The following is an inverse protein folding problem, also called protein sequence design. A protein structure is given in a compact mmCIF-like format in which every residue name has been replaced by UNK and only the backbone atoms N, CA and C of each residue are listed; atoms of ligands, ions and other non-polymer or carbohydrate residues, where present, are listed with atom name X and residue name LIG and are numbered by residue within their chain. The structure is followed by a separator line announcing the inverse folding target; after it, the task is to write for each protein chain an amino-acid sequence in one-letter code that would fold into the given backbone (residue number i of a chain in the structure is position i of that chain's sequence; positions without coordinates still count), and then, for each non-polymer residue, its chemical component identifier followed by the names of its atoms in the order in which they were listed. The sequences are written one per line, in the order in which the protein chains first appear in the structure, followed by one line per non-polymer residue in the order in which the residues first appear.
data_IF_586161371439
#
_entry.id   IF_586161371439
#
_cell.length_a   1.000
_cell.length_b   1.000
_cell.length_c   1.000
_cell.angle_alpha   90.00
_cell.angle_beta   90.00
_cell.angle_gamma   90.00
#
_symmetry.space_group_name_H-M   'P 1'
#
loop_
_entity.id
_entity.type
_entity.pdbx_description
1 polymer ?
#
# COMPACT_ATOMS: atom_id res chain seq x y z
N UNK A 1 1.11 -13.73 -18.60
CA UNK A 1 1.04 -11.86 -18.15
C UNK A 1 2.43 -11.87 -18.19
N UNK A 2 2.27 -10.46 -18.04
CA UNK A 2 3.94 -9.83 -17.44
C UNK A 2 2.90 -8.71 -16.47
N UNK A 3 3.90 -8.32 -15.30
CA UNK A 3 3.73 -7.22 -14.53
C UNK A 3 4.39 -5.96 -14.66
N UNK A 4 3.73 -4.89 -14.57
CA UNK A 4 3.70 -3.45 -14.43
C UNK A 4 3.92 -3.17 -12.83
N UNK A 5 4.85 -2.27 -12.07
CA UNK A 5 5.23 -1.66 -10.95
C UNK A 5 4.56 0.08 -11.52
N UNK A 6 3.45 0.65 -10.44
CA UNK A 6 3.17 1.90 -11.02
C UNK A 6 3.23 2.15 -9.76
N UNK A 7 4.02 3.66 -9.78
CA UNK A 7 4.30 4.23 -8.25
C UNK A 7 3.06 5.87 -9.25
N UNK A 8 1.67 6.16 -8.53
CA UNK A 8 1.15 7.25 -8.65
C UNK A 8 1.15 8.64 -7.63
N UNK A 9 1.70 9.30 -7.65
CA UNK A 9 2.19 10.54 -6.79
C UNK A 9 1.64 11.97 -6.89
N UNK A 10 0.90 12.50 -6.00
CA UNK A 10 0.95 14.05 -5.56
C UNK A 10 1.66 14.72 -4.99
N UNK A 11 1.74 15.84 -5.15
CA UNK A 11 1.74 17.30 -4.22
C UNK A 11 2.03 16.37 -2.66
N UNK A 12 2.75 16.81 -1.82
CA UNK A 12 2.49 17.10 -0.11
C UNK A 12 1.71 18.00 0.45
N UNK A 13 0.81 17.57 1.17
CA UNK A 13 -0.32 18.28 1.78
C UNK A 13 -0.09 18.30 3.15
N UNK A 14 -0.81 19.41 3.70
CA UNK A 14 -0.83 19.75 4.90
C UNK A 14 -2.13 19.00 5.84
N UNK A 15 -1.87 18.57 6.85
CA UNK A 15 -2.44 17.53 7.38
C UNK A 15 -4.53 17.58 7.36
N UNK A 16 -4.23 19.12 7.66
CA UNK A 16 -5.71 19.44 7.71
C UNK A 16 -6.70 19.21 6.14
N UNK A 17 -6.15 19.26 5.10
CA UNK A 17 -6.13 18.79 3.67
C UNK A 17 -6.08 17.67 3.83
N UNK A 18 -5.00 16.73 4.15
CA UNK A 18 -5.38 15.15 4.09
C UNK A 18 -6.05 14.63 3.60
N UNK A 19 -7.30 14.49 4.45
CA UNK A 19 -8.64 13.46 4.16
C UNK A 19 -9.29 14.40 2.47
N UNK A 20 -9.14 15.37 2.24
CA UNK A 20 -10.11 16.29 1.04
C UNK A 20 -8.67 15.61 -0.08
N UNK A 21 -7.63 15.62 0.44
CA UNK A 21 -6.60 15.24 -0.92
C UNK A 21 -7.05 13.51 -1.39
N UNK A 22 -6.89 12.71 0.18
CA UNK A 22 -7.32 11.29 0.22
C UNK A 22 -8.27 10.92 -1.00
N UNK A 23 -9.42 12.01 -0.89
CA UNK A 23 -10.86 11.89 -1.83
C UNK A 23 -10.20 12.05 -3.02
N UNK A 24 -9.64 13.31 -3.32
CA UNK A 24 -9.18 13.31 -4.83
C UNK A 24 -8.33 12.22 -5.45
N UNK A 25 -7.47 11.84 -4.89
CA UNK A 25 -6.68 10.89 -5.16
C UNK A 25 -7.27 9.05 -5.64
N UNK A 26 -8.54 8.89 -4.82
CA UNK A 26 -9.62 7.99 -5.18
C UNK A 26 -10.44 8.43 -5.88
N UNK A 27 -11.09 9.29 -6.59
CA UNK A 27 -11.32 9.90 -7.76
C UNK A 27 -10.51 9.50 -8.99
N UNK A 28 -9.72 10.03 -8.58
CA UNK A 28 -8.72 10.12 -10.02
C UNK A 28 -7.90 8.86 -10.20
N UNK A 29 -7.61 7.53 -9.44
CA UNK A 29 -7.55 6.40 -9.85
C UNK A 29 -9.07 5.67 -10.11
N UNK A 30 -10.23 5.95 -9.73
CA UNK A 30 -11.47 5.38 -10.65
C UNK A 30 -11.70 6.16 -12.15
N UNK A 31 -11.24 7.53 -12.07
CA UNK A 31 -11.02 7.79 -13.94
C UNK A 31 -10.05 7.17 -14.29
N UNK A 32 -8.83 6.91 -14.12
CA UNK A 32 -7.70 6.10 -14.60
C UNK A 32 -8.06 4.85 -15.20
N UNK A 33 -8.81 4.19 -13.81
CA UNK A 33 -8.65 2.74 -14.71
C UNK A 33 -10.42 2.83 -15.78
N UNK A 34 -11.03 4.19 -15.65
CA UNK A 34 -12.13 3.75 -16.79
C UNK A 34 -11.84 4.71 -18.25
N UNK A 35 -10.08 5.07 -18.38
CA UNK A 35 -9.82 5.36 -19.11
C UNK A 35 -9.49 4.22 -20.90
N UNK A 36 -9.77 4.95 -22.20
CA UNK A 36 -9.70 3.41 -23.00
C UNK A 36 -8.67 2.65 -22.71
N UNK A 37 -7.22 3.51 -22.96
CA UNK A 37 -5.81 3.08 -22.65
C UNK A 37 -5.77 2.03 -21.91
N UNK A 38 -6.41 2.40 -20.84
CA UNK A 38 -5.98 1.40 -18.95
C UNK A 38 -6.85 0.40 -19.99
N UNK A 39 -7.85 0.62 -19.90
CA UNK A 39 -8.66 -0.56 -20.48
C UNK A 39 -8.17 -1.80 -21.71
N UNK A 40 -7.40 -1.20 -22.52
CA UNK A 40 -6.55 -1.70 -23.51
C UNK A 40 -5.39 -2.87 -22.89
N UNK A 41 -5.01 -2.29 -22.56
CA UNK A 41 -3.64 -2.66 -21.75
C UNK A 41 -3.39 -3.19 -20.43
N UNK A 42 -4.62 -3.44 -19.50
CA UNK A 42 -4.78 -4.37 -18.28
C UNK A 42 -5.27 -4.54 -18.15
N UNK A 43 -5.17 -5.89 -17.45
CA UNK A 43 -5.99 -7.23 -17.75
C UNK A 43 -6.34 -7.56 -15.85
N UNK A 44 -5.29 -6.97 -15.31
CA UNK A 44 -6.28 -6.94 -13.49
C UNK A 44 -5.39 -6.06 -12.94
N UNK A 45 -5.58 -5.55 -11.84
CA UNK A 45 -4.61 -4.63 -10.74
C UNK A 45 -4.80 -4.61 -9.77
N UNK A 46 -3.89 -4.70 -8.90
CA UNK A 46 -3.74 -4.25 -7.22
C UNK A 46 -3.60 -2.74 -6.87
N UNK A 47 -3.67 -2.31 -6.35
CA UNK A 47 -3.34 -1.00 -5.70
C UNK A 47 -3.67 -0.95 -4.07
N UNK A 48 -2.15 -0.38 -3.27
CA UNK A 48 -2.55 -0.14 -2.42
C UNK A 48 -1.88 1.61 -1.67
N UNK A 49 -2.53 2.01 -1.19
CA UNK A 49 -2.02 3.43 -0.50
C UNK A 49 -1.16 3.34 0.52
N UNK A 50 -0.06 4.25 0.14
CA UNK A 50 1.11 4.51 0.73
C UNK A 50 0.65 6.43 1.49
N UNK A 51 0.97 6.57 2.60
CA UNK A 51 0.91 8.21 3.28
C UNK A 51 2.56 8.31 3.92
N UNK A 52 3.06 9.06 3.68
CA UNK A 52 4.53 9.49 4.25
C UNK A 52 4.40 10.67 4.89
N UNK A 53 4.63 10.67 6.55
CA UNK A 53 5.01 12.12 6.86
C UNK A 53 6.02 12.21 6.75
N UNK A 54 6.57 13.66 6.27
CA UNK A 54 7.90 14.40 6.04
C UNK A 54 8.11 14.69 7.37
N UNK A 55 9.08 14.18 8.00
CA UNK A 55 9.64 14.65 9.55
C UNK A 55 11.28 15.60 9.32
N UNK A 56 11.19 15.47 7.97
CA UNK A 56 12.60 16.01 7.85
C UNK A 56 12.75 18.21 8.20
N UNK A 57 13.88 18.02 9.48
CA UNK A 57 13.26 19.88 9.92
C UNK A 57 14.06 20.64 9.09
N UNK A 58 14.59 20.63 8.65
CA UNK A 58 15.37 21.30 7.40
C UNK A 58 14.80 21.25 6.09
N UNK A 59 13.76 20.63 5.64
CA UNK A 59 12.68 20.22 4.65
C UNK A 59 11.81 21.67 4.54
N UNK A 60 11.49 22.56 3.12
CA UNK A 60 10.13 23.34 2.74
C UNK A 60 9.36 22.52 3.20
N UNK A 61 9.10 21.31 3.06
CA UNK A 61 7.97 20.47 3.27
C UNK A 61 7.87 19.76 4.70
N UNK A 62 8.45 20.24 5.81
CA UNK A 62 8.31 19.73 6.86
C UNK A 62 6.94 19.58 7.59
N UNK A 63 6.54 18.82 8.31
CA UNK A 63 5.10 18.48 8.64
C UNK A 63 4.10 18.34 7.85
N UNK A 64 4.34 17.83 6.09
CA UNK A 64 3.27 17.31 5.10
C UNK A 64 3.24 16.17 4.99
N UNK A 65 2.18 15.38 4.79
CA UNK A 65 1.90 13.96 4.27
C UNK A 65 2.04 13.84 2.84
N UNK A 66 2.73 12.87 2.13
CA UNK A 66 2.79 12.07 0.65
C UNK A 66 2.08 11.03 0.64
N UNK A 67 0.65 11.55 0.18
CA UNK A 67 0.04 10.08 -0.25
C UNK A 67 -0.05 9.83 -1.75
N UNK A 68 0.26 8.36 -2.00
CA UNK A 68 0.39 7.73 -2.89
C UNK A 68 0.26 6.48 -3.57
N UNK A 69 -0.20 6.00 -4.34
CA UNK A 69 -0.81 4.68 -4.66
C UNK A 69 0.84 4.14 -4.94
N UNK A 70 0.82 2.80 -4.60
CA UNK A 70 1.58 1.63 -5.20
C UNK A 70 0.39 0.79 -6.24
N UNK A 71 0.74 0.16 -7.26
CA UNK A 71 0.02 -0.18 -7.97
C UNK A 71 0.88 -1.18 -8.29
N UNK A 72 0.29 -2.62 -9.25
CA UNK A 72 0.86 -3.59 -9.45
C UNK A 72 -0.35 -4.07 -10.87
N UNK A 73 0.09 -4.00 -12.20
CA UNK A 73 -0.67 -3.95 -13.22
C UNK A 73 -0.52 -5.58 -13.89
N UNK A 74 -1.60 -6.25 -14.17
CA UNK A 74 -1.44 -6.87 -15.31
C UNK A 74 -1.55 -7.17 -16.30
N UNK A 75 -0.22 -7.68 -17.16
CA UNK A 75 -0.71 -7.24 -18.92
C UNK A 75 -0.17 -8.60 -19.20
N UNK A 76 -0.28 -8.45 -20.86
CA UNK A 76 -0.23 -9.24 -21.46
C UNK A 76 1.50 -9.02 -21.84
N UNK A 77 2.02 -10.69 -22.22
CA UNK A 77 3.32 -10.23 -22.30
C UNK A 77 3.77 -9.34 -23.72
N UNK A 78 3.46 -8.90 -24.85
CA UNK A 78 3.08 -8.96 -26.06
C UNK A 78 3.05 -6.64 -25.48
N UNK A 79 2.78 -6.95 -24.21
CA UNK A 79 2.50 -5.09 -23.49
C UNK A 79 3.70 -4.31 -24.23
N UNK A 80 4.77 -4.88 -24.12
CA UNK A 80 5.77 -3.98 -24.40
C UNK A 80 6.23 -3.93 -25.70
N UNK A 81 5.97 -4.31 -26.58
CA UNK A 81 6.02 -4.41 -27.98
C UNK A 81 4.99 -4.26 -28.80
N UNK A 82 3.86 -4.01 -28.06
CA UNK A 82 2.75 -3.84 -28.44
C UNK A 82 1.93 -2.05 -28.78
N UNK A 83 1.28 -1.96 -29.59
CA UNK A 83 0.72 -0.65 -30.07
C UNK A 83 -0.36 0.06 -28.60
N UNK A 84 -0.37 -1.16 -27.67
CA UNK A 84 -1.35 -0.68 -26.70
C UNK A 84 0.07 -0.53 -25.45
N UNK A 85 1.41 -0.13 -25.72
CA UNK A 85 1.87 -0.06 -24.68
C UNK A 85 1.84 1.37 -24.48
N UNK A 86 1.65 1.94 -22.68
CA UNK A 86 1.65 3.14 -22.63
C UNK A 86 3.07 3.61 -22.23
N UNK A 87 3.17 4.74 -22.86
CA UNK A 87 4.61 5.23 -22.01
C UNK A 87 4.52 6.40 -21.17
N UNK A 88 5.63 5.91 -20.56
CA UNK A 88 6.08 6.94 -19.48
C UNK A 88 5.51 8.56 -19.48
N UNK A 89 5.47 9.23 -20.06
CA UNK A 89 4.66 10.34 -20.39
C UNK A 89 3.37 10.12 -20.69
N UNK A 90 2.84 9.09 -21.32
CA UNK A 90 1.00 8.97 -20.78
C UNK A 90 0.57 8.85 -19.96
N UNK A 91 1.65 7.95 -18.80
CA UNK A 91 0.50 7.84 -17.57
C UNK A 91 1.07 9.24 -16.92
N UNK A 92 1.70 9.58 -17.22
CA UNK A 92 1.78 11.41 -16.13
C UNK A 92 0.69 12.32 -16.45
N UNK A 93 0.80 12.32 -18.34
CA UNK A 93 -0.05 12.96 -18.47
C UNK A 93 -1.35 12.39 -17.93
N UNK A 94 -2.38 11.33 -17.72
CA UNK A 94 -3.24 10.42 -17.64
C UNK A 94 -3.41 10.88 -16.26
N UNK A 95 -2.50 10.75 -15.48
CA UNK A 95 -2.56 10.60 -13.99
C UNK A 95 -3.37 12.43 -13.31
N UNK A 96 -2.21 13.76 -14.31
CA UNK A 96 -2.49 15.20 -14.46
C UNK A 96 -3.94 14.97 -14.60
N UNK A 97 -4.28 14.79 -15.26
CA UNK A 97 -5.89 15.05 -15.72
C UNK A 97 -6.94 14.15 -15.04
N UNK A 98 -6.50 13.15 -14.47
CA UNK A 98 -7.45 12.39 -13.79
C UNK A 98 -7.15 13.21 -12.40
N UNK A 99 -6.56 13.18 -11.68
CA UNK A 99 -6.17 14.45 -10.20
C UNK A 99 -6.84 16.02 -10.86
N UNK A 100 -7.48 16.22 -12.08
CA UNK A 100 -7.08 17.68 -12.32
C UNK A 100 -6.18 18.86 -11.89
N UNK A 101 -4.71 18.22 -11.61
CA UNK A 101 -3.73 18.86 -11.31
C UNK A 101 -3.49 19.93 -12.80
N UNK A 102 -3.00 21.05 -11.96
CA UNK A 102 -2.00 21.97 -12.72
C UNK A 102 -0.67 22.38 -13.44
N UNK A 103 -0.16 21.03 -12.46
CA UNK A 103 1.16 20.61 -12.82
C UNK A 103 1.60 19.05 -13.29
N UNK A 104 2.51 18.79 -13.90
CA UNK A 104 2.66 17.69 -14.35
C UNK A 104 3.29 16.49 -12.94
N UNK A 105 2.67 15.75 -12.49
CA UNK A 105 3.02 14.84 -11.20
C UNK A 105 3.92 13.64 -11.81
N UNK A 106 4.98 13.28 -10.75
CA UNK A 106 5.82 12.45 -11.01
C UNK A 106 5.24 11.15 -10.80
N UNK A 107 5.60 10.27 -11.59
CA UNK A 107 4.81 8.84 -11.67
C UNK A 107 5.96 7.72 -12.34
N UNK A 108 6.03 6.84 -11.34
CA UNK A 108 7.37 5.95 -11.54
C UNK A 108 6.50 4.37 -12.36
N UNK A 109 6.82 4.18 -13.46
CA UNK A 109 6.57 2.98 -13.93
C UNK A 109 7.92 1.91 -14.74
N UNK A 110 7.98 0.94 -13.48
CA UNK A 110 8.50 0.04 -14.01
C UNK A 110 8.55 -1.87 -14.34
N UNK A 111 8.57 -2.51 -15.39
CA UNK A 111 8.49 -3.95 -15.29
C UNK A 111 8.99 -4.33 -13.90
N UNK A 112 7.92 -5.42 -13.86
CA UNK A 112 8.59 -6.13 -12.76
C UNK A 112 9.79 -7.16 -13.27
N UNK A 113 10.78 -7.73 -12.78
CA UNK A 113 11.72 -8.70 -13.13
C UNK A 113 11.14 -10.00 -12.05
N UNK A 114 10.95 -11.00 -12.82
CA UNK A 114 10.52 -12.08 -12.34
C UNK A 114 10.82 -13.28 -12.90
N UNK A 115 12.55 -13.36 -13.13
CA UNK A 115 13.24 -14.08 -13.73
C UNK A 115 13.44 -15.00 -12.64
N UNK A 116 13.68 -14.78 -11.17
CA UNK A 116 13.83 -15.50 -10.32
C UNK A 116 12.27 -15.17 -8.98
N UNK A 117 12.22 -16.41 -8.12
CA UNK A 117 11.03 -16.50 -7.18
C UNK A 117 11.41 -15.13 -6.34
N UNK A 118 12.76 -15.03 -5.98
CA UNK A 118 12.93 -14.19 -5.11
C UNK A 118 12.73 -12.59 -5.54
N UNK A 119 12.89 -12.57 -6.73
CA UNK A 119 12.79 -11.15 -7.52
C UNK A 119 11.70 -11.25 -7.37
N UNK A 120 10.62 -12.11 -7.89
CA UNK A 120 9.06 -11.89 -7.90
C UNK A 120 8.53 -11.32 -6.28
N UNK A 121 8.95 -12.27 -5.30
CA UNK A 121 8.61 -11.97 -3.70
C UNK A 121 9.12 -10.75 -3.40
N UNK A 122 10.07 -10.24 -4.06
CA UNK A 122 10.87 -9.11 -3.30
C UNK A 122 9.98 -7.84 -4.06
N UNK A 123 9.24 -7.78 -5.09
CA UNK A 123 8.49 -7.31 -5.92
C UNK A 123 7.16 -6.97 -5.51
N UNK A 124 6.74 -8.23 -5.24
CA UNK A 124 5.50 -8.02 -4.36
C UNK A 124 5.32 -7.15 -2.88
N UNK A 125 6.34 -7.72 -2.26
CA UNK A 125 6.65 -7.19 -1.01
C UNK A 125 6.67 -5.56 -1.36
N UNK A 126 7.31 -5.44 -2.23
CA UNK A 126 7.29 -3.79 -2.73
C UNK A 126 5.85 -2.94 -3.00
N UNK A 127 5.11 -3.85 -3.40
CA UNK A 127 3.60 -3.44 -3.94
C UNK A 127 2.62 -3.11 -2.60
N UNK A 128 2.76 -4.46 -1.63
CA UNK A 128 2.34 -4.82 -0.41
C UNK A 128 2.80 -3.82 0.98
N UNK A 129 3.45 -2.77 0.96
CA UNK A 129 3.52 -2.15 1.67
C UNK A 129 2.43 -1.47 2.63
N UNK A 130 3.07 -1.25 3.87
CA UNK A 130 1.66 -0.62 4.66
C UNK A 130 1.71 0.95 4.27
N UNK A 131 -0.13 0.59 4.94
CA UNK A 131 -0.53 2.29 4.30
C UNK A 131 0.53 3.53 4.80
N UNK A 132 1.13 2.98 6.13
CA UNK A 132 1.76 4.22 6.70
C UNK A 132 2.85 3.34 7.68
N UNK A 133 3.67 3.55 7.67
CA UNK A 133 5.11 3.90 8.47
C UNK A 133 4.90 3.60 9.86
N UNK A 134 5.78 2.48 11.27
CA UNK A 134 5.99 3.00 12.04
C UNK A 134 6.69 4.70 12.25
N UNK A 135 7.84 4.93 11.66
CA UNK A 135 7.99 5.93 11.47
C UNK A 135 7.74 7.28 10.90
N UNK A 136 6.06 6.84 10.48
CA UNK A 136 5.88 7.74 10.16
C UNK A 136 4.43 8.83 11.12
N UNK A 137 4.75 7.56 12.29
CA UNK A 137 3.35 8.44 13.05
C UNK A 137 4.45 8.16 14.85
N UNK A 138 5.22 7.45 15.09
CA UNK A 138 5.98 7.03 15.68
C UNK A 138 6.95 8.61 15.82
N UNK A 139 6.90 9.39 16.78
CA UNK A 139 8.10 10.34 16.59
C UNK A 139 8.67 10.57 17.87
N UNK A 140 9.87 10.34 17.98
CA UNK A 140 10.81 10.22 19.51
C UNK A 140 10.72 11.89 19.61
N UNK A 141 10.71 12.14 21.05
CA UNK A 141 10.93 13.04 21.73
C UNK A 141 9.83 14.25 21.09
N UNK A 142 9.02 14.09 20.69
CA UNK A 142 8.09 15.35 20.31
C UNK A 142 6.45 14.35 20.41
N UNK A 143 6.05 14.05 21.85
CA UNK A 143 5.01 13.55 21.99
C UNK A 143 3.37 14.45 21.53
N UNK A 144 3.37 15.78 21.05
CA UNK A 144 2.62 16.63 20.72
C UNK A 144 2.24 16.69 19.18
N UNK A 145 3.42 16.50 18.42
CA UNK A 145 3.23 16.45 17.00
C UNK A 145 2.83 14.70 16.95
N UNK A 146 3.16 13.87 17.78
CA UNK A 146 2.65 12.38 17.29
C UNK A 146 1.49 12.42 17.97
N UNK A 147 1.02 12.84 18.55
CA UNK A 147 -0.80 12.66 19.04
C UNK A 147 -1.61 13.83 17.72
N UNK A 148 -0.76 14.58 17.00
CA UNK A 148 -1.93 15.54 16.34
C UNK A 148 -1.34 14.32 15.05
N UNK A 149 -0.26 14.08 14.77
CA UNK A 149 -0.05 13.10 13.38
C UNK A 149 -1.31 11.62 13.95
N UNK A 150 -1.33 11.03 14.74
CA UNK A 150 -2.04 9.98 14.77
C UNK A 150 -3.53 10.48 15.11
N UNK A 151 -3.82 11.55 15.04
CA UNK A 151 -5.12 12.19 14.72
C UNK A 151 -5.78 12.47 13.68
N UNK A 152 -4.43 13.05 12.84
CA UNK A 152 -5.07 13.53 11.75
C UNK A 152 -4.84 11.91 10.47
N UNK A 153 -4.12 11.02 11.09
CA UNK A 153 -4.18 9.52 10.04
C UNK A 153 -4.75 9.33 10.54
N UNK A 154 -5.83 9.28 11.35
CA UNK A 154 -7.09 8.70 11.86
C UNK A 154 -8.27 9.18 11.28
N UNK A 155 -8.13 10.41 11.34
CA UNK A 155 -9.68 11.04 10.59
C UNK A 155 -9.27 10.76 8.92
N UNK A 156 -8.40 10.98 8.67
CA UNK A 156 -7.57 10.77 6.91
C UNK A 156 -8.21 9.38 6.81
N UNK A 157 -8.19 8.27 7.04
CA UNK A 157 -8.01 7.21 6.47
C UNK A 157 -9.13 6.34 7.21
N UNK A 158 -10.16 6.92 8.18
CA UNK A 158 -11.21 6.19 8.43
C UNK A 158 -11.88 6.24 7.31
N UNK A 159 -13.01 4.80 7.24
CA UNK A 159 -14.01 4.20 6.19
C UNK A 159 -13.71 4.38 4.60
N UNK A 160 -11.96 4.07 4.67
CA UNK A 160 -11.11 4.47 3.28
C UNK A 160 -11.03 2.89 2.78
N UNK A 161 -11.22 2.75 1.52
CA UNK A 161 -10.13 1.11 1.08
C UNK A 161 -8.86 1.78 0.90
N UNK A 162 -8.02 1.19 1.79
CA UNK A 162 -6.32 1.18 1.75
C UNK A 162 -5.78 0.74 0.28
N UNK A 163 -6.42 -1.02 0.19
CA UNK A 163 -6.27 -1.75 -0.69
C UNK A 163 -7.67 -2.11 -1.68
N UNK A 164 -7.26 -2.48 -3.12
CA UNK A 164 -8.36 -2.64 -4.04
C UNK A 164 -7.40 -3.69 -4.99
N UNK A 165 -8.68 -4.46 -5.33
CA UNK A 165 -7.96 -5.12 -6.84
C UNK A 165 -9.19 -5.29 -7.56
N UNK A 166 -8.69 -5.42 -9.16
CA UNK A 166 -9.73 -5.99 -10.05
C UNK A 166 -8.92 -6.69 -11.35
N UNK A 167 -10.01 -6.89 -11.80
CA UNK A 167 -9.63 -7.84 -13.13
C UNK A 167 -9.07 -9.12 -12.67
N UNK A 168 -8.49 -9.94 -13.20
CA UNK A 168 -7.71 -11.16 -12.99
C UNK A 168 -7.59 -11.53 -11.51
N UNK A 169 -7.10 -9.97 -10.95
CA UNK A 169 -6.83 -10.51 -9.73
C UNK A 169 -7.95 -10.94 -8.85
N UNK A 170 -8.89 -9.80 -9.18
CA UNK A 170 -10.74 -10.32 -8.27
C UNK A 170 -11.02 -11.66 -8.87
N UNK A 171 -10.72 -12.61 -10.12
CA UNK A 171 -10.99 -13.58 -10.27
C UNK A 171 -10.33 -14.49 -9.58
N UNK A 172 -9.11 -14.36 -9.24
CA UNK A 172 -8.09 -15.54 -8.48
C UNK A 172 -8.31 -15.27 -6.82
N UNK A 173 -8.85 -14.17 -6.73
CA UNK A 173 -8.92 -14.08 -5.05
C UNK A 173 -10.25 -14.43 -4.63
N UNK A 174 -11.33 -14.68 -5.62
CA UNK A 174 -12.50 -15.45 -5.05
C UNK A 174 -12.01 -17.37 -5.16
N UNK A 175 -11.63 -17.39 -6.47
CA UNK A 175 -11.37 -18.53 -6.53
C UNK A 175 -10.65 -19.34 -5.12
N UNK A 176 -9.59 -18.66 -4.67
CA UNK A 176 -8.94 -18.99 -3.44
C UNK A 176 -9.62 -18.90 -2.29
N UNK A 177 -11.05 -18.15 -2.22
CA UNK A 177 -11.79 -18.15 -1.05
C UNK A 177 -11.04 -17.20 -0.22
N UNK A 178 -10.45 -16.24 -0.40
CA UNK A 178 -9.92 -14.87 0.80
C UNK A 178 -9.92 -14.53 1.39
N UNK A 179 -11.69 -14.66 1.26
CA UNK A 179 -12.52 -13.69 2.20
C UNK A 179 -12.94 -14.27 3.36
N UNK A 180 -13.06 -15.31 3.37
CA UNK A 180 -13.16 -16.59 4.31
C UNK A 180 -12.45 -16.97 5.26
N UNK A 181 -11.51 -16.51 5.88
CA UNK A 181 -10.36 -15.92 6.80
C UNK A 181 -10.88 -15.36 8.09
N UNK A 182 -12.10 -16.41 8.43
CA UNK A 182 -12.58 -16.37 10.01
C UNK A 182 -11.04 -16.99 11.11
N UNK A 183 -10.79 -17.92 10.43
CA UNK A 183 -9.53 -18.44 11.54
C UNK A 183 -8.15 -18.53 10.68
N UNK A 184 -8.14 -17.55 10.08
CA UNK A 184 -6.24 -18.36 9.11
C UNK A 184 -5.79 -16.96 9.42
N UNK A 185 -4.36 -17.71 9.79
CA UNK A 185 -3.24 -16.46 9.98
C UNK A 185 -2.79 -16.23 8.59
N UNK A 186 -2.86 -14.46 8.87
CA UNK A 186 -2.87 -13.18 7.64
C UNK A 186 -1.35 -13.45 7.26
N UNK A 187 -0.60 -13.85 7.92
CA UNK A 187 0.51 -14.09 7.42
C UNK A 187 1.73 -15.38 7.59
N UNK A 188 0.91 -16.26 6.86
CA UNK A 188 1.94 -17.58 6.31
C UNK A 188 3.03 -17.89 6.30
N UNK A 189 4.17 -16.88 7.44
CA UNK A 189 5.23 -17.04 7.33
C UNK A 189 5.64 -18.72 7.44
N UNK A 190 6.02 -18.84 6.06
CA UNK A 190 6.75 -20.84 6.09
C UNK A 190 8.10 -20.32 6.96
N UNK A 191 8.28 -21.09 8.08
CA UNK A 191 9.60 -21.25 8.57
C UNK A 191 10.51 -20.85 7.79
N UNK A 192 10.90 -21.14 6.57
CA UNK A 192 12.18 -20.87 6.11
C UNK A 192 12.37 -19.27 6.69
N UNK A 193 11.43 -18.48 6.70
CA UNK A 193 11.98 -16.99 6.75
C UNK A 193 12.70 -16.66 7.92
N UNK A 194 12.97 -17.82 8.83
CA UNK A 194 13.04 -17.23 10.16
C UNK A 194 14.48 -17.77 10.18
N UNK A 195 15.23 -15.95 10.75
CA UNK A 195 16.51 -16.17 10.77
C UNK A 195 17.22 -17.14 11.85
N UNK A 196 17.96 -18.13 11.15
CA UNK A 196 18.62 -18.95 12.36
C UNK A 196 19.40 -17.90 13.56
N UNK A 197 18.86 -18.37 15.00
CA UNK A 197 19.40 -17.64 16.72
C UNK A 197 17.99 -16.68 16.85
N UNK A 198 17.15 -16.19 15.94
CA UNK A 198 15.97 -15.42 16.28
C UNK A 198 15.26 -15.81 17.39
N UNK A 199 14.87 -15.65 18.74
CA UNK A 199 13.48 -16.28 19.37
C UNK A 199 12.38 -15.16 19.43
N UNK A 200 11.46 -16.10 19.31
CA UNK A 200 10.06 -15.16 19.00
C UNK A 200 9.27 -15.74 20.40
N UNK A 201 8.30 -14.90 20.57
CA UNK A 201 7.14 -15.25 21.65
C UNK A 201 6.14 -14.44 20.87
N UNK A 202 5.06 -15.60 20.92
CA UNK A 202 3.71 -15.27 20.52
C UNK A 202 2.80 -14.71 21.29
N UNK A 203 2.52 -13.33 21.28
CA UNK A 203 1.36 -12.81 22.00
C UNK A 203 0.01 -12.88 21.55
N UNK A 204 -0.85 -13.41 22.05
CA UNK A 204 -2.13 -13.37 21.89
C UNK A 204 -2.86 -12.22 22.55
N UNK A 205 -3.70 -11.09 22.21
CA UNK A 205 -4.29 -9.96 22.23
C UNK A 205 -5.97 -10.28 22.04
N UNK A 206 -6.66 -9.68 22.91
CA UNK A 206 -8.29 -9.58 22.71
C UNK A 206 -8.83 -8.79 23.16
N UNK A 207 -9.94 -7.95 22.08
CA UNK A 207 -10.52 -6.81 22.73
C UNK A 207 -11.03 -7.22 23.47
N UNK A 208 -11.22 -6.07 24.74
CA UNK A 208 -12.11 -5.81 26.14
C UNK A 208 -12.84 -4.79 25.67
N UNK A 209 -14.58 -5.45 25.38
CA UNK A 209 -15.46 -4.14 25.15
C UNK A 209 -15.83 -3.42 26.61
N UNK A 210 -15.61 -3.90 27.73
CA UNK A 210 -15.77 -3.17 29.23
C UNK A 210 -14.73 -1.85 29.19
N UNK A 211 -13.53 -2.35 28.99
CA UNK A 211 -12.31 -1.17 29.14
C UNK A 211 -12.16 -0.55 27.59
N UNK A 212 -12.99 -1.17 26.49
CA UNK A 212 -12.57 -0.23 25.19
C UNK A 212 -10.75 -0.38 24.79
N UNK A 213 -10.06 -1.23 24.99
CA UNK A 213 -8.79 -1.62 24.94
C UNK A 213 -8.66 -3.02 24.54
N UNK A 214 -7.30 -3.41 23.73
CA UNK A 214 -6.68 -4.83 23.99
C UNK A 214 -6.23 -5.15 25.09
N UNK A 215 -5.88 -6.52 25.38
CA UNK A 215 -5.43 -6.97 26.70
C UNK A 215 -4.79 -8.61 26.36
N UNK A 216 -3.20 -8.39 26.86
CA UNK A 216 -2.53 -9.72 26.63
C UNK A 216 -3.85 -11.01 27.14
N UNK A 217 -3.83 -11.86 26.50
CA UNK A 217 -4.63 -12.96 26.51
C UNK A 217 -3.97 -14.19 26.90
N UNK A 218 -2.63 -14.49 26.89
CA UNK A 218 -1.80 -15.12 26.19
C UNK A 218 -0.25 -14.99 26.16
N UNK A 219 0.74 -15.24 26.30
CA UNK A 219 1.80 -15.67 25.78
C UNK A 219 2.61 -16.90 25.75
N UNK A 220 2.76 -17.21 24.13
CA UNK A 220 3.28 -18.66 23.93
C UNK A 220 4.70 -18.53 24.12
N UNK A 221 5.87 -18.92 24.68
CA UNK A 221 6.90 -19.13 24.66
C UNK A 221 7.41 -20.07 23.60
N UNK A 222 8.75 -19.86 22.96
CA UNK A 222 9.43 -20.85 22.05
C UNK A 222 8.98 -22.19 22.26
N UNK A 223 8.93 -23.35 21.84
CA UNK A 223 9.02 -25.16 22.12
C UNK A 223 9.80 -25.36 22.53
N UNK A 224 10.84 -24.95 22.98
CA UNK A 224 12.23 -25.23 23.69
C UNK A 224 12.38 -24.86 24.99
N UNK A 225 11.26 -23.84 25.76
CA UNK A 225 11.45 -23.41 26.61
C UNK A 225 10.46 -24.30 27.34
N UNK A 226 9.21 -25.05 26.66
CA UNK A 226 8.73 -25.78 27.30
C UNK A 226 8.53 -26.94 27.78
N UNK A 227 9.93 -27.71 28.03
CA UNK A 227 10.34 -28.75 28.60
C UNK A 227 11.02 -28.53 29.80
#
# INVERSE_FOLDING_TARGET
YAFVFLTLTQKNVIGDELPEELGKLLKGWEKLRHRKAFKQAVKGWFRALEITHNLEENSLSYDTYHPHYHVVLVVNKSYFTDKTYIKHESWCKMWQECLGLDYLPNVDVRRFKTSTKKELKKSVAEAVKYTVKDNDFLIPDNEELQDKTVAILTKALARRRLIAFGGVFKEIHQKLNLDDVEDGDLVNTDNEDLREGVRYYKEIVMWNFGYSNYYINEIKLPEEEQR
#
